data_IF_815149904840
#
_entry.id   IF_815149904840
#
_cell.length_a   1.000
_cell.length_b   1.000
_cell.length_c   1.000
_cell.angle_alpha   90.00
_cell.angle_beta   90.00
_cell.angle_gamma   90.00
#
_symmetry.space_group_name_H-M   'P 1'
#
loop_
_entity.id
_entity.type
_entity.pdbx_description
1 polymer ?
#
# COMPACT_ATOMS: atom_id res chain seq x y z
N UNK A 1 -16.91 -41.28 -14.47
CA UNK A 1 -15.74 -40.71 -14.08
C UNK A 1 -16.20 -38.89 -14.43
N UNK A 2 -17.32 -38.58 -15.34
CA UNK A 2 -17.87 -37.21 -15.67
C UNK A 2 -19.30 -36.94 -14.82
N UNK A 3 -19.49 -38.21 -14.61
CA UNK A 3 -20.84 -38.08 -13.37
C UNK A 3 -20.15 -37.59 -12.05
N UNK A 4 -19.05 -38.38 -11.56
CA UNK A 4 -18.68 -37.58 -10.26
C UNK A 4 -17.86 -36.34 -10.14
N UNK A 5 -17.34 -35.87 -11.45
CA UNK A 5 -16.98 -34.52 -11.83
C UNK A 5 -18.03 -33.71 -11.52
N UNK A 6 -19.52 -33.53 -12.36
CA UNK A 6 -20.34 -32.71 -12.36
C UNK A 6 -21.08 -32.97 -11.11
N UNK A 7 -21.15 -33.92 -9.93
CA UNK A 7 -21.89 -33.87 -9.10
C UNK A 7 -21.11 -33.17 -8.15
N UNK A 8 -19.94 -33.47 -8.37
CA UNK A 8 -18.73 -32.27 -7.31
C UNK A 8 -18.70 -30.57 -7.55
N UNK A 9 -18.85 -30.64 -9.33
CA UNK A 9 -18.90 -28.94 -9.45
C UNK A 9 -20.68 -28.57 -9.03
N UNK A 10 -21.17 -29.03 -9.33
CA UNK A 10 -22.83 -28.68 -8.67
C UNK A 10 -22.83 -28.51 -6.79
N UNK A 11 -22.33 -29.62 -6.08
CA UNK A 11 -22.36 -29.76 -5.16
C UNK A 11 -21.45 -27.72 -4.54
N UNK A 12 -20.25 -27.68 -5.12
CA UNK A 12 -19.57 -26.81 -5.04
C UNK A 12 -20.28 -25.10 -5.66
N UNK A 13 -20.75 -25.10 -6.61
CA UNK A 13 -22.23 -24.55 -7.40
C UNK A 13 -23.08 -23.99 -6.38
N UNK A 14 -23.73 -24.99 -5.84
CA UNK A 14 -25.04 -24.87 -4.36
C UNK A 14 -24.38 -24.52 -3.33
N UNK A 15 -22.98 -24.87 -2.91
CA UNK A 15 -22.21 -24.55 -2.01
C UNK A 15 -21.59 -22.44 -1.89
N UNK A 16 -22.02 -22.50 -2.86
CA UNK A 16 -21.38 -20.81 -2.95
C UNK A 16 -22.42 -19.71 -3.50
N UNK A 17 -23.43 -20.42 -4.52
CA UNK A 17 -24.57 -19.42 -4.33
C UNK A 17 -25.29 -19.31 -3.31
N UNK A 18 -25.23 -20.08 -2.00
CA UNK A 18 -26.28 -19.58 -0.56
C UNK A 18 -25.17 -18.26 0.58
N UNK A 19 -23.68 -18.34 0.41
CA UNK A 19 -23.18 -17.52 1.28
C UNK A 19 -23.09 -15.76 1.26
N UNK A 20 -23.89 -15.29 1.17
CA UNK A 20 -24.08 -14.00 1.58
C UNK A 20 -23.53 -12.82 3.00
N UNK A 21 -22.62 -12.09 2.61
CA UNK A 21 -22.40 -11.51 3.97
C UNK A 21 -23.83 -11.06 4.80
N UNK A 22 -25.28 -10.90 3.53
CA UNK A 22 -26.53 -10.71 4.58
C UNK A 22 -26.99 -11.87 5.31
N UNK A 23 -26.15 -12.78 5.24
CA UNK A 23 -26.51 -13.96 6.21
C UNK A 23 -26.20 -13.51 7.83
N UNK A 24 -25.31 -12.48 7.87
CA UNK A 24 -24.67 -11.96 9.28
C UNK A 24 -25.82 -11.47 9.94
N UNK A 25 -26.01 -11.56 11.38
CA UNK A 25 -26.93 -10.97 11.80
C UNK A 25 -26.81 -9.57 12.27
N UNK A 26 -28.12 -8.98 12.14
CA UNK A 26 -28.34 -6.99 12.40
C UNK A 26 -27.61 -6.40 13.59
N UNK A 27 -27.57 -7.35 14.75
CA UNK A 27 -26.67 -7.08 16.01
C UNK A 27 -24.89 -7.35 15.38
N UNK A 28 -24.44 -8.06 15.01
CA UNK A 28 -23.08 -7.54 14.62
C UNK A 28 -22.92 -6.94 13.67
N UNK A 29 -23.87 -6.26 12.88
CA UNK A 29 -23.48 -5.24 12.04
C UNK A 29 -23.59 -3.94 13.16
N UNK A 30 -24.67 -3.91 13.97
CA UNK A 30 -24.78 -2.91 15.18
C UNK A 30 -23.16 -2.55 15.35
N UNK A 31 -22.87 -3.86 15.67
CA UNK A 31 -21.36 -3.65 17.01
C UNK A 31 -20.32 -3.27 15.99
N UNK A 32 -20.35 -3.77 14.74
CA UNK A 32 -19.39 -3.42 14.01
C UNK A 32 -19.43 -2.06 13.54
N UNK A 33 -20.51 -1.24 13.58
CA UNK A 33 -20.83 -0.16 13.02
C UNK A 33 -20.41 0.73 14.21
N UNK A 34 -20.68 0.26 15.44
CA UNK A 34 -20.65 1.26 16.64
C UNK A 34 -19.08 1.24 17.07
N UNK A 35 -18.19 0.23 17.12
CA UNK A 35 -16.74 -0.19 17.25
C UNK A 35 -16.34 0.72 16.19
N UNK A 36 -16.67 0.79 14.68
CA UNK A 36 -15.76 1.55 13.63
C UNK A 36 -15.77 2.77 13.72
N UNK A 37 -17.08 3.64 14.10
CA UNK A 37 -17.15 4.87 14.42
C UNK A 37 -16.62 5.12 15.50
N UNK A 38 -16.58 4.55 16.90
CA UNK A 38 -15.87 5.00 17.71
C UNK A 38 -13.84 4.86 17.46
N UNK A 39 -13.58 4.25 16.94
CA UNK A 39 -12.80 3.66 16.36
C UNK A 39 -11.75 5.25 15.23
N UNK A 40 -13.02 5.40 14.54
CA UNK A 40 -13.24 6.46 13.49
C UNK A 40 -12.73 8.12 14.09
N UNK A 41 -13.82 7.76 15.25
CA UNK A 41 -13.85 9.35 16.04
C UNK A 41 -12.33 9.72 17.04
N UNK A 42 -11.95 8.78 17.64
CA UNK A 42 -10.76 8.85 17.88
C UNK A 42 -9.43 8.76 17.17
N UNK A 43 -9.23 8.73 15.84
CA UNK A 43 -8.70 8.40 14.86
C UNK A 43 -8.43 9.33 13.57
N UNK A 44 -9.76 10.15 13.31
CA UNK A 44 -10.43 11.10 13.06
C UNK A 44 -9.19 12.21 12.04
N UNK A 45 -8.35 12.99 13.15
CA UNK A 45 -7.11 13.73 12.54
C UNK A 45 -6.21 13.00 11.95
N UNK A 46 -6.01 11.48 12.16
CA UNK A 46 -4.91 10.63 12.14
C UNK A 46 -5.25 10.49 9.83
N UNK A 47 -6.38 10.14 9.98
CA UNK A 47 -7.27 9.81 8.63
C UNK A 47 -7.32 11.24 8.08
N UNK A 48 -7.41 12.00 8.38
CA UNK A 48 -7.81 13.24 7.53
C UNK A 48 -6.09 14.00 7.28
N UNK A 49 -5.32 13.36 8.06
CA UNK A 49 -3.84 14.03 7.17
C UNK A 49 -3.83 12.79 6.53
N UNK A 50 -3.81 11.87 6.52
CA UNK A 50 -3.48 10.67 5.40
C UNK A 50 -4.29 10.52 4.37
N UNK A 51 -5.33 10.76 4.15
CA UNK A 51 -6.13 11.11 2.89
C UNK A 51 -5.55 12.64 2.56
N UNK A 52 -5.46 13.74 3.37
CA UNK A 52 -5.01 14.49 2.36
C UNK A 52 -3.92 15.07 1.70
N UNK A 53 -3.54 13.73 2.62
CA UNK A 53 -1.63 13.34 1.91
C UNK A 53 -2.07 12.93 0.71
N UNK A 54 -3.06 11.72 0.69
CA UNK A 54 -3.20 10.47 -0.28
C UNK A 54 -3.65 12.03 -1.98
N UNK A 55 -4.52 13.11 -1.47
CA UNK A 55 -5.22 13.92 -2.53
C UNK A 55 -4.32 15.10 -2.89
N UNK A 56 -3.53 15.98 -2.21
CA UNK A 56 -2.30 16.82 -2.23
C UNK A 56 -0.86 16.51 -2.56
N UNK A 57 -0.81 15.20 -2.38
CA UNK A 57 0.48 14.93 -2.70
C UNK A 57 0.43 13.21 -4.09
N UNK A 58 0.53 13.74 -5.06
CA UNK A 58 0.70 12.65 -6.04
C UNK A 58 1.64 11.56 -6.35
N UNK A 59 2.47 11.39 -4.75
CA UNK A 59 3.78 10.39 -4.29
C UNK A 59 2.64 9.29 -3.83
N UNK A 60 1.67 9.82 -3.26
CA UNK A 60 0.97 8.86 -2.26
C UNK A 60 -0.65 8.70 -2.73
N UNK A 61 -1.10 8.90 -3.70
CA UNK A 61 -2.26 8.76 -4.32
C UNK A 61 -2.76 7.23 -4.61
N UNK A 62 -1.82 6.16 -4.40
CA UNK A 62 -2.29 4.93 -4.39
C UNK A 62 -2.47 4.44 -3.08
N UNK A 63 -2.47 5.52 -1.98
CA UNK A 63 -3.17 5.01 -0.66
C UNK A 63 -4.82 4.70 -1.20
N UNK A 64 -5.28 4.94 -1.61
CA UNK A 64 -6.87 5.19 -2.03
C UNK A 64 -7.06 3.35 -2.12
N UNK A 65 -6.17 2.97 -2.81
CA UNK A 65 -6.73 1.67 -3.59
C UNK A 65 -6.06 0.26 -2.10
N UNK A 66 -5.19 0.85 -1.48
CA UNK A 66 -4.73 0.11 -0.29
C UNK A 66 -6.35 -0.52 0.13
N UNK A 67 -6.69 0.38 1.22
CA UNK A 67 -8.19 -0.39 2.29
C UNK A 67 -8.88 -1.11 1.13
N UNK A 68 -9.19 -0.75 -0.30
CA UNK A 68 -10.12 -1.50 -1.48
C UNK A 68 -9.56 -2.91 -1.23
N UNK A 69 -8.68 -3.07 -1.50
CA UNK A 69 -7.87 -4.97 -1.50
C UNK A 69 -7.81 -5.04 -0.22
N UNK A 70 -7.52 -4.34 0.62
CA UNK A 70 -7.70 -4.85 2.33
C UNK A 70 -9.39 -5.47 2.03
N UNK A 71 -10.04 -4.68 2.18
CA UNK A 71 -11.32 -5.53 2.25
C UNK A 71 -11.75 -6.20 0.98
N UNK A 72 -10.94 -6.35 -0.30
CA UNK A 72 -11.30 -7.49 -1.27
C UNK A 72 -10.61 -8.65 -0.45
N UNK A 73 -9.46 -8.58 0.21
CA UNK A 73 -8.92 -9.95 1.14
C UNK A 73 -9.51 -10.36 2.19
N UNK A 74 -10.61 -9.45 3.06
CA UNK A 74 -11.72 -9.88 3.44
C UNK A 74 -12.38 -10.89 3.23
N UNK A 75 -13.01 -10.45 1.85
CA UNK A 75 -13.78 -11.03 0.94
C UNK A 75 -13.11 -11.88 0.74
N UNK A 76 -11.91 -12.49 0.04
CA UNK A 76 -11.85 -13.63 -0.43
C UNK A 76 -12.14 -14.44 0.60
N UNK A 77 -11.87 -14.69 1.61
CA UNK A 77 -12.11 -15.22 3.45
C UNK A 77 -13.76 -15.25 4.00
N UNK A 78 -14.19 -14.79 2.96
CA UNK A 78 -16.09 -14.96 3.19
C UNK A 78 -16.16 -16.38 3.60
N UNK A 79 -15.97 -17.03 2.85
CA UNK A 79 -16.55 -18.33 3.02
C UNK A 79 -15.96 -19.06 4.46
N UNK A 80 -14.53 -19.08 4.91
CA UNK A 80 -14.34 -19.32 6.36
C UNK A 80 -14.65 -18.41 7.01
N UNK A 81 -14.63 -17.07 7.27
CA UNK A 81 -15.15 -16.38 8.25
C UNK A 81 -16.81 -16.89 8.67
N UNK A 82 -17.73 -16.65 7.52
CA UNK A 82 -19.12 -16.34 7.81
C UNK A 82 -19.50 -18.60 8.04
N UNK A 83 -18.76 -19.24 8.13
CA UNK A 83 -18.70 -20.71 8.91
C UNK A 83 -17.75 -20.74 9.79
N UNK A 84 -17.07 -19.91 10.56
CA UNK A 84 -16.81 -20.48 11.83
C UNK A 84 -17.46 -19.37 12.61
N UNK A 85 -17.40 -20.03 14.05
CA UNK A 85 -18.35 -19.13 15.06
C UNK A 85 -16.99 -18.36 15.94
N UNK A 86 -17.26 -17.23 15.81
CA UNK A 86 -16.26 -16.11 16.50
C UNK A 86 -17.01 -16.10 17.82
N UNK A 87 -16.15 -16.02 18.76
CA UNK A 87 -16.48 -15.43 19.77
C UNK A 87 -15.51 -13.67 20.54
N UNK A 88 -16.14 -12.75 20.91
CA UNK A 88 -15.32 -11.75 21.40
C UNK A 88 -14.58 -12.08 22.61
N UNK A 89 -13.74 -11.22 22.18
CA UNK A 89 -12.73 -11.94 23.29
C UNK A 89 -12.20 -10.50 23.87
N UNK A 90 -12.07 -10.19 25.68
CA UNK A 90 -12.08 -9.28 26.34
C UNK A 90 -10.50 -8.49 26.12
N UNK A 91 -9.34 -9.64 25.37
CA UNK A 91 -7.99 -9.35 25.32
C UNK A 91 -8.23 -7.95 23.88
N UNK A 92 -8.99 -8.18 22.79
CA UNK A 92 -9.03 -7.40 22.02
C UNK A 92 -9.88 -5.93 22.75
N UNK A 93 -10.08 -6.00 23.91
CA UNK A 93 -11.14 -4.64 24.58
C UNK A 93 -9.52 -4.26 25.14
N UNK A 94 -8.98 -4.68 25.60
CA UNK A 94 -8.14 -4.37 26.12
C UNK A 94 -6.78 -3.67 25.67
N UNK A 95 -6.48 -4.43 24.50
CA UNK A 95 -5.27 -4.28 23.17
C UNK A 95 -5.99 -2.51 22.60
N UNK A 96 -7.51 -2.58 22.24
CA UNK A 96 -7.84 -1.37 21.71
C UNK A 96 -7.55 -0.43 22.72
N UNK A 97 -8.45 -0.32 24.47
CA UNK A 97 -8.19 0.85 25.12
C UNK A 97 -6.43 0.99 25.53
N UNK A 98 -6.09 0.01 25.27
CA UNK A 98 -3.82 0.08 25.32
C UNK A 98 -3.70 1.26 23.66
N UNK A 99 -4.15 0.95 22.91
CA UNK A 99 -3.93 2.17 21.73
C UNK A 99 -4.36 3.10 21.45
N UNK A 100 -5.35 3.33 22.33
CA UNK A 100 -5.82 4.46 22.38
C UNK A 100 -5.09 5.40 23.73
N UNK A 101 -4.59 4.35 24.24
CA UNK A 101 -3.90 5.41 25.45
C UNK A 101 -2.45 5.52 24.89
N UNK A 102 -1.83 4.54 24.28
CA UNK A 102 -0.29 4.90 23.31
C UNK A 102 -0.41 5.86 22.45
N UNK A 103 -2.05 6.11 21.66
CA UNK A 103 -1.92 7.04 20.94
C UNK A 103 -2.26 8.38 21.49
N UNK A 104 -2.80 8.75 22.45
CA UNK A 104 -2.99 9.79 23.39
C UNK A 104 -1.26 10.22 24.29
N UNK A 105 -0.87 9.30 24.86
CA UNK A 105 1.03 9.69 24.85
C UNK A 105 1.98 9.97 23.93
N UNK A 106 1.54 9.27 22.60
CA UNK A 106 2.40 9.79 21.57
C UNK A 106 2.01 11.10 20.89
N UNK A 107 0.51 11.78 21.15
CA UNK A 107 0.23 13.20 20.99
C UNK A 107 0.73 13.97 22.27
N UNK A 108 0.59 14.09 23.26
CA UNK A 108 0.67 14.56 23.99
C UNK A 108 2.54 14.54 24.45
N UNK A 109 3.08 13.95 24.72
CA UNK A 109 4.31 13.67 25.57
C UNK A 109 5.33 13.66 23.98
N UNK A 110 5.23 12.72 22.52
CA UNK A 110 6.38 12.67 22.01
C UNK A 110 6.55 13.87 21.09
N UNK A 111 5.13 13.78 20.62
CA UNK A 111 5.02 14.67 19.29
C UNK A 111 5.62 14.15 17.87
N UNK A 112 6.27 12.58 17.94
CA UNK A 112 6.39 12.16 16.78
C UNK A 112 5.18 11.68 16.21
N UNK A 113 4.41 12.86 15.14
CA UNK A 113 3.32 12.39 13.77
C UNK A 113 3.99 11.39 13.14
N UNK A 114 4.74 10.28 13.08
CA UNK A 114 4.39 9.08 12.10
C UNK A 114 4.23 7.85 13.18
N UNK A 115 4.57 7.91 14.44
CA UNK A 115 3.51 6.80 15.31
C UNK A 115 1.91 7.05 15.81
N UNK A 116 1.90 8.33 15.38
CA UNK A 116 0.31 8.82 15.24
C UNK A 116 -0.79 8.06 14.09
N UNK A 117 -0.10 7.81 12.84
CA UNK A 117 -0.67 7.63 11.87
C UNK A 117 -0.69 6.00 11.51
N UNK A 118 0.91 5.53 12.20
CA UNK A 118 0.48 3.86 12.15
C UNK A 118 0.08 3.49 13.19
N UNK A 119 -0.58 4.13 14.61
CA UNK A 119 -1.09 3.87 15.14
C UNK A 119 -2.81 3.02 14.96
N UNK A 120 -3.75 3.85 13.69
CA UNK A 120 -4.83 3.32 12.96
C UNK A 120 -4.51 1.86 13.14
N UNK A 121 -3.07 1.67 12.49
CA UNK A 121 -3.25 -0.22 12.22
C UNK A 121 -3.54 -1.06 13.17
N UNK A 122 -2.87 -1.20 14.43
CA UNK A 122 -3.05 -1.85 15.64
C UNK A 122 -4.72 -1.81 16.34
N UNK A 123 -4.99 -0.41 16.11
CA UNK A 123 -6.32 -0.30 16.73
C UNK A 123 -7.23 -1.40 15.54
N UNK A 124 -7.32 -0.91 14.43
CA UNK A 124 -7.91 -1.90 13.56
C UNK A 124 -7.98 -3.11 13.71
N UNK A 125 -6.40 -3.62 13.90
CA UNK A 125 -6.20 -5.50 14.05
C UNK A 125 -6.82 -5.79 15.83
N UNK A 126 -6.64 -4.83 16.93
CA UNK A 126 -7.25 -4.81 18.08
C UNK A 126 -8.59 -4.71 18.08
N UNK A 127 -9.42 -4.03 17.68
CA UNK A 127 -11.04 -4.00 16.64
C UNK A 127 -11.68 -5.68 16.76
N UNK A 128 -10.33 -5.82 15.75
CA UNK A 128 -11.02 -7.25 14.74
C UNK A 128 -10.96 -8.38 15.88
N UNK A 129 -9.71 -8.07 16.58
CA UNK A 129 -9.58 -9.03 18.08
C UNK A 129 -10.85 -9.31 18.72
N UNK A 130 -11.34 -7.88 19.12
CA UNK A 130 -12.23 -7.66 20.12
C UNK A 130 -13.67 -8.46 19.63
N UNK A 131 -14.04 -8.62 18.11
CA UNK A 131 -15.04 -8.88 17.23
C UNK A 131 -15.07 -10.04 16.96
N UNK A 132 -13.89 -10.71 16.97
CA UNK A 132 -14.30 -12.40 16.60
C UNK A 132 -13.46 -13.06 17.01
N UNK A 133 -11.74 -12.46 18.15
CA UNK A 133 -11.10 -13.30 18.95
C UNK A 133 -9.91 -13.61 17.67
N UNK A 134 -9.06 -14.18 18.20
CA UNK A 134 -7.53 -14.81 17.62
C UNK A 134 -8.13 -15.20 16.02
N UNK A 135 -9.26 -16.51 15.80
CA UNK A 135 -9.76 -16.88 14.63
C UNK A 135 -10.35 -15.93 13.98
N UNK A 136 -10.60 -14.77 14.03
CA UNK A 136 -11.02 -13.77 12.81
C UNK A 136 -9.93 -12.98 12.75
N UNK A 137 -8.52 -12.58 13.24
CA UNK A 137 -7.14 -12.16 13.08
C UNK A 137 -6.90 -13.24 12.44
N UNK A 138 -6.80 -14.63 12.82
CA UNK A 138 -6.12 -15.08 11.70
C UNK A 138 -6.26 -15.06 10.08
N UNK A 139 -7.36 -14.96 9.58
CA UNK A 139 -7.99 -14.53 8.31
C UNK A 139 -7.58 -12.78 8.08
N UNK A 140 -7.88 -11.85 8.90
CA UNK A 140 -7.93 -10.19 8.82
C UNK A 140 -6.31 -9.85 9.25
N UNK A 141 -5.21 -10.62 9.95
CA UNK A 141 -3.97 -10.09 9.87
C UNK A 141 -3.05 -9.22 8.56
N UNK A 142 -3.11 -10.27 7.72
CA UNK A 142 -2.37 -9.70 5.99
C UNK A 142 -3.35 -8.68 6.04
N UNK A 143 -4.94 -8.58 5.75
CA UNK A 143 -5.50 -7.52 5.41
C UNK A 143 -5.40 -5.98 5.96
N UNK A 144 -4.97 -6.32 7.50
CA UNK A 144 -4.98 -4.88 8.07
C UNK A 144 -3.53 -5.02 8.23
N UNK A 145 -2.20 -5.76 8.28
CA UNK A 145 -1.09 -5.17 7.96
C UNK A 145 -0.99 -4.83 6.48
N UNK A 146 -1.65 -5.05 5.66
CA UNK A 146 -1.31 -4.39 4.19
C UNK A 146 -1.96 -2.93 4.38
N UNK A 147 -2.59 -2.64 5.23
CA UNK A 147 -2.57 -1.16 5.08
C UNK A 147 -1.83 -0.35 5.62
N UNK A 148 -0.99 -1.00 5.99
CA UNK A 148 0.86 -0.11 6.34
C UNK A 148 1.53 1.11 5.14
N UNK A 149 0.89 -0.27 3.98
CA UNK A 149 1.14 0.14 2.52
C UNK A 149 0.26 1.85 2.41
N UNK A 150 -0.46 2.07 2.80
CA UNK A 150 -1.50 3.32 2.77
C UNK A 150 -1.12 4.57 3.57
N UNK A 151 0.14 3.83 4.62
CA UNK A 151 0.28 5.42 5.59
C UNK A 151 1.41 5.94 4.81
N UNK A 152 1.83 7.34 5.12
CA UNK A 152 2.52 8.29 4.25
C UNK A 152 4.17 7.83 5.46
N UNK A 153 4.95 7.50 4.92
CA UNK A 153 6.27 7.28 5.64
C UNK A 153 6.88 8.77 6.09
N UNK A 154 7.90 9.07 6.77
CA UNK A 154 8.28 10.44 7.60
C UNK A 154 8.71 10.71 6.45
N UNK A 155 8.92 12.18 5.84
CA UNK A 155 9.48 13.10 4.95
C UNK A 155 11.50 12.44 4.86
N UNK A 156 12.03 12.14 6.28
CA UNK A 156 13.06 11.74 6.47
C UNK A 156 13.41 10.30 5.82
N UNK A 157 12.88 9.43 6.38
CA UNK A 157 13.23 7.80 5.74
C UNK A 157 12.66 7.94 4.54
N UNK A 158 11.46 8.55 3.58
CA UNK A 158 11.32 8.74 2.17
C UNK A 158 12.45 9.52 1.69
N UNK A 159 13.14 10.73 2.22
CA UNK A 159 13.79 11.29 1.34
C UNK A 159 15.17 10.16 1.23
N UNK A 160 15.68 9.57 2.55
CA UNK A 160 16.71 9.05 2.19
C UNK A 160 16.70 7.40 1.67
N UNK A 161 15.96 6.76 1.32
CA UNK A 161 15.61 5.96 0.64
C UNK A 161 15.13 6.14 -0.91
N UNK A 162 14.92 7.76 -0.89
CA UNK A 162 14.45 8.41 -2.54
C UNK A 162 15.81 8.94 -3.52
N UNK A 163 16.61 9.94 -2.25
CA UNK A 163 16.90 10.33 -3.12
C UNK A 163 18.32 9.37 -3.84
N UNK A 164 19.24 8.66 -3.13
CA UNK A 164 20.00 7.76 -4.31
C UNK A 164 19.09 7.04 -5.18
N UNK A 165 18.03 6.61 -5.31
CA UNK A 165 17.59 5.67 -6.44
C UNK A 165 17.05 7.16 -7.33
N UNK A 166 16.30 8.15 -6.88
CA UNK A 166 16.66 9.37 -7.91
C UNK A 166 18.01 9.69 -8.73
N UNK A 167 18.85 9.41 -7.91
CA UNK A 167 20.23 10.11 -8.54
C UNK A 167 20.76 8.92 -9.28
N UNK A 168 20.52 7.56 -8.92
CA UNK A 168 21.16 6.84 -9.77
C UNK A 168 19.90 6.21 -11.19
N UNK A 169 18.68 6.74 -11.36
CA UNK A 169 17.90 7.17 -12.04
C UNK A 169 18.35 8.54 -13.14
N UNK A 170 18.84 8.99 -12.90
CA UNK A 170 19.32 10.40 -13.32
C UNK A 170 20.54 10.38 -14.10
N UNK A 171 21.60 9.82 -13.42
CA UNK A 171 22.45 9.09 -14.21
C UNK A 171 22.24 8.23 -15.30
N UNK A 172 21.50 7.38 -15.11
CA UNK A 172 21.12 6.48 -16.15
C UNK A 172 20.52 7.21 -17.32
N UNK A 173 19.55 8.04 -17.10
CA UNK A 173 18.83 8.92 -17.91
C UNK A 173 19.88 9.87 -19.12
N UNK A 174 20.90 10.17 -18.24
CA UNK A 174 21.73 11.27 -18.53
C UNK A 174 22.93 10.29 -19.73
N UNK A 175 23.22 8.85 -18.74
CA UNK A 175 23.82 8.45 -19.77
C UNK A 175 23.05 7.97 -21.43
N UNK A 176 22.09 7.36 -21.36
CA UNK A 176 21.13 7.52 -22.43
C UNK A 176 21.28 8.14 -23.34
N UNK A 177 20.76 9.64 -22.84
CA UNK A 177 20.17 11.03 -23.69
C UNK A 177 21.80 11.29 -24.17
N UNK A 178 22.83 11.19 -23.73
CA UNK A 178 24.16 11.40 -24.45
C UNK A 178 24.58 10.31 -25.60
N UNK A 179 23.76 9.36 -25.19
CA UNK A 179 23.56 8.41 -27.05
C UNK A 179 23.04 8.97 -28.45
N UNK A 180 22.36 9.82 -28.30
CA UNK A 180 21.87 11.23 -29.19
C UNK A 180 22.67 12.07 -29.23
N UNK A 181 23.08 12.02 -30.65
CA UNK A 181 23.84 13.01 -31.51
C UNK A 181 23.34 14.51 -31.35
N UNK A 182 24.43 15.29 -31.03
CA UNK A 182 23.73 16.65 -30.43
C UNK A 182 23.35 17.36 -29.07
N UNK A 183 23.17 16.39 -28.19
CA UNK A 183 22.70 15.97 -26.79
C UNK A 183 23.54 15.85 -25.85
N UNK A 184 23.95 16.45 -25.19
CA UNK A 184 24.57 17.00 -24.19
C UNK A 184 24.13 16.72 -22.30
N UNK A 185 23.90 15.76 -21.76
CA UNK A 185 23.24 15.86 -20.65
C UNK A 185 23.96 15.11 -19.46
N UNK A 186 24.12 16.24 -18.48
CA UNK A 186 24.97 15.86 -17.81
C UNK A 186 23.63 15.36 -16.24
N UNK A 187 24.21 14.86 -15.26
CA UNK A 187 23.40 14.83 -14.15
C UNK A 187 24.34 15.04 -12.80
N UNK A 188 23.87 15.95 -12.34
CA UNK A 188 23.82 16.34 -10.59
C UNK A 188 22.99 16.33 -9.72
N UNK A 189 23.45 15.03 -9.40
CA UNK A 189 22.54 14.50 -8.17
C UNK A 189 21.20 14.35 -8.79
N UNK A 190 19.95 14.89 -8.49
CA UNK A 190 18.69 14.46 -9.01
C UNK A 190 18.80 15.67 -10.34
N UNK A 191 19.00 16.38 -10.74
CA UNK A 191 18.96 17.43 -11.70
C UNK A 191 19.78 16.65 -12.68
N UNK A 192 18.82 16.74 -14.60
CA UNK A 192 19.78 16.76 -15.29
C UNK A 192 19.56 18.28 -16.17
N UNK A 193 20.74 18.21 -16.18
CA UNK A 193 21.07 19.84 -16.98
C UNK A 193 21.22 19.32 -18.96
N UNK A 194 20.31 19.64 -19.36
CA UNK A 194 20.46 19.38 -20.85
C UNK A 194 20.82 20.59 -21.71
N UNK A 195 22.20 20.07 -22.44
CA UNK A 195 22.24 20.93 -23.79
C UNK A 195 22.24 20.48 -24.92
N UNK A 196 21.41 21.13 -25.76
CA UNK A 196 21.16 20.91 -27.23
C UNK A 196 21.56 21.52 -28.00
N UNK A 197 22.67 21.36 -29.05
CA UNK A 197 22.78 22.07 -30.07
C UNK A 197 23.71 23.08 -29.20
N UNK A 198 24.51 23.15 -28.59
CA UNK A 198 25.12 24.21 -27.74
C UNK A 198 24.31 25.19 -27.15
N UNK A 199 23.06 25.18 -27.39
CA UNK A 199 21.99 26.02 -26.31
C UNK A 199 21.86 24.84 -24.94
N UNK A 200 21.80 25.32 -23.58
CA UNK A 200 21.29 24.96 -22.10
C UNK A 200 19.48 24.74 -22.43
N UNK A 201 19.65 24.09 -22.54
CA UNK A 201 17.40 23.65 -21.81
C UNK A 201 17.35 24.56 -20.80
N UNK A 202 17.06 26.08 -19.91
CA UNK A 202 16.72 26.11 -18.85
C UNK A 202 15.20 26.06 -18.74
N UNK A 203 14.91 25.77 -17.95
CA UNK A 203 15.52 25.25 -16.50
C UNK A 203 15.46 23.54 -17.19
N UNK A 204 16.67 23.45 -16.21
CA UNK A 204 17.39 21.81 -16.28
C UNK A 204 16.06 20.69 -15.84
N UNK A 205 15.96 19.46 -16.29
CA UNK A 205 14.98 18.35 -16.21
C UNK A 205 15.49 18.05 -14.84
N UNK A 206 14.62 18.66 -13.79
CA UNK A 206 14.80 18.11 -12.04
C UNK A 206 13.50 16.87 -12.10
N UNK A 207 14.36 15.76 -11.89
CA UNK A 207 14.11 14.34 -11.99
C UNK A 207 13.53 14.58 -10.63
N UNK A 208 13.42 15.29 -9.19
CA UNK A 208 12.77 15.20 -8.06
C UNK A 208 11.03 15.68 -8.41
N UNK A 209 11.03 16.79 -9.49
CA UNK A 209 9.16 16.88 -9.71
C UNK A 209 8.93 15.95 -10.84
N UNK A 210 9.73 15.99 -11.62
CA UNK A 210 9.04 14.91 -12.62
C UNK A 210 8.87 13.66 -12.50
N UNK A 211 9.60 13.23 -11.40
CA UNK A 211 9.62 11.79 -11.02
C UNK A 211 9.24 11.52 -9.49
N UNK A 212 8.35 11.29 -9.14
CA UNK A 212 7.69 10.70 -7.34
C UNK A 212 8.28 9.14 -7.63
N UNK A 213 9.13 8.78 -7.65
CA UNK A 213 9.44 7.46 -8.22
C UNK A 213 8.92 6.31 -7.08
N UNK A 214 8.98 6.87 -6.02
CA UNK A 214 8.31 6.08 -4.61
C UNK A 214 7.33 5.57 -5.22
N UNK A 215 5.98 6.27 -6.11
CA UNK A 215 4.70 5.86 -6.26
C UNK A 215 4.63 4.50 -6.43
N UNK A 216 5.27 4.34 -8.06
CA UNK A 216 5.43 3.37 -8.81
C UNK A 216 6.37 2.18 -7.64
N UNK A 217 6.98 2.47 -6.83
CA UNK A 217 8.00 1.32 -5.93
C UNK A 217 7.19 0.87 -5.05
N UNK A 218 6.28 1.91 -4.31
CA UNK A 218 5.17 1.39 -2.85
C UNK A 218 4.39 0.77 -3.83
N UNK A 219 3.53 1.10 -4.59
CA UNK A 219 2.74 0.20 -5.63
C UNK A 219 3.00 -1.00 -6.05
N UNK A 220 4.15 -1.62 -6.53
CA UNK A 220 4.83 -2.42 -7.26
C UNK A 220 4.81 -3.13 -5.96
N UNK A 221 5.55 -2.93 -4.82
CA UNK A 221 5.71 -3.58 -3.70
C UNK A 221 4.15 -4.08 -3.27
N UNK A 222 3.21 -3.01 -2.72
CA UNK A 222 2.09 -3.20 -2.07
C UNK A 222 1.34 -4.35 -3.70
N UNK A 223 1.45 -4.15 -4.45
CA UNK A 223 1.21 -5.07 -5.37
C UNK A 223 1.82 -6.65 -5.33
N UNK A 224 3.26 -6.76 -5.34
CA UNK A 224 3.86 -7.64 -5.37
C UNK A 224 3.41 -8.57 -3.88
N UNK A 225 3.10 -8.05 -2.91
CA UNK A 225 2.49 -8.86 -1.57
C UNK A 225 1.09 -8.93 -1.82
N UNK A 226 0.86 -8.37 -2.15
CA UNK A 226 -0.97 -8.34 -3.06
C UNK A 226 -1.22 -9.66 -3.77
N UNK A 227 -0.43 -10.41 -5.00
CA UNK A 227 -0.12 -11.14 -5.51
C UNK A 227 0.62 -12.38 -5.17
N UNK A 228 1.45 -11.98 -4.10
CA UNK A 228 1.99 -13.32 -3.40
C UNK A 228 1.23 -14.30 -2.41
N UNK A 229 -0.08 -13.07 -1.93
CA UNK A 229 -1.11 -14.06 -1.13
C UNK A 229 -1.95 -14.14 -1.78
N UNK A 230 -2.88 -13.60 -3.00
CA UNK A 230 -3.78 -13.83 -3.68
C UNK A 230 -3.67 -15.59 -4.46
N UNK A 231 -2.36 -15.82 -4.43
CA UNK A 231 -2.14 -16.99 -5.63
C UNK A 231 -0.92 -18.13 -4.04
N UNK A 232 -1.59 -19.28 -4.56
CA UNK A 232 -0.46 -20.19 -3.70
C UNK A 232 0.39 -19.97 -4.29
N UNK A 233 1.52 -20.23 -3.28
CA UNK A 233 3.56 -20.32 -4.09
C UNK A 233 4.12 -20.36 -2.96
N UNK A 234 5.32 -21.48 -3.13
CA UNK A 234 5.78 -21.47 -1.92
C UNK A 234 6.78 -20.37 -1.55
N UNK A 235 7.24 -20.39 -0.13
CA UNK A 235 7.65 -18.86 0.43
C UNK A 235 8.77 -18.71 -0.45
N UNK A 236 9.94 -19.47 -0.91
CA UNK A 236 10.80 -19.18 -2.56
C UNK A 236 10.28 -18.09 -3.31
N UNK A 237 8.98 -18.48 -3.93
CA UNK A 237 8.74 -18.01 -4.92
C UNK A 237 8.15 -16.84 -4.67
N UNK A 238 7.49 -16.47 -3.21
CA UNK A 238 7.42 -15.24 -2.63
C UNK A 238 8.12 -14.36 -2.80
N UNK A 239 9.30 -14.85 -2.13
CA UNK A 239 10.47 -13.88 -1.79
C UNK A 239 11.08 -13.18 -3.07
N UNK A 240 11.26 -14.01 -3.94
CA UNK A 240 11.80 -14.03 -5.11
C UNK A 240 10.69 -12.86 -5.93
N UNK A 241 9.63 -12.86 -5.96
CA UNK A 241 8.62 -11.77 -6.57
C UNK A 241 8.64 -10.61 -5.71
N UNK A 242 8.85 -10.75 -4.28
CA UNK A 242 8.56 -9.52 -3.48
C UNK A 242 10.35 -8.44 -4.09
N UNK A 243 11.24 -9.58 -4.04
CA UNK A 243 12.29 -9.00 -4.52
C UNK A 243 12.83 -8.80 -5.81
N UNK A 244 11.90 -8.92 -6.79
CA UNK A 244 12.12 -8.71 -7.90
C UNK A 244 10.95 -7.26 -8.14
N UNK A 245 10.04 -7.16 -7.64
CA UNK A 245 9.42 -5.76 -7.46
C UNK A 245 10.31 -4.41 -7.30
N UNK A 246 11.47 -4.68 -6.42
CA UNK A 246 12.42 -3.46 -6.54
C UNK A 246 13.43 -2.98 -8.01
N UNK A 247 13.76 -3.97 -8.83
CA UNK A 247 14.72 -3.87 -9.95
C UNK A 247 13.64 -3.67 -10.88
N UNK A 248 12.29 -4.24 -11.22
CA UNK A 248 10.92 -3.72 -12.04
C UNK A 248 10.54 -2.47 -11.65
N UNK A 249 10.52 -2.02 -10.36
CA UNK A 249 10.24 -0.25 -9.98
C UNK A 249 11.23 0.50 -10.57
N UNK A 250 12.59 0.27 -10.56
CA UNK A 250 13.69 0.96 -10.67
C UNK A 250 13.91 0.96 -12.69
N UNK A 251 13.21 0.18 -13.14
CA UNK A 251 13.85 -0.45 -14.66
C UNK A 251 12.51 0.30 -15.01
N UNK A 252 11.15 0.36 -14.49
CA UNK A 252 10.46 1.27 -15.07
C UNK A 252 10.20 2.69 -14.74
N UNK A 253 11.27 3.30 -13.47
CA UNK A 253 11.24 4.38 -13.42
C UNK A 253 12.36 5.04 -14.19
N UNK A 254 13.20 4.22 -14.66
CA UNK A 254 14.56 4.75 -15.45
C UNK A 254 13.35 5.36 -16.77
N UNK A 255 12.68 3.69 -17.40
CA UNK A 255 12.21 3.86 -18.82
C UNK A 255 10.90 5.08 -18.87
N UNK A 256 10.64 5.69 -18.12
CA UNK A 256 9.70 6.88 -17.34
C UNK A 256 10.21 7.97 -17.71
N UNK A 257 11.73 8.09 -16.62
CA UNK A 257 12.68 10.02 -17.02
C UNK A 257 13.14 9.57 -18.27
N UNK A 258 13.61 8.72 -19.20
CA UNK A 258 13.94 8.65 -20.51
C UNK A 258 13.50 9.31 -21.75
N UNK A 259 11.94 8.92 -21.41
CA UNK A 259 10.89 9.31 -22.17
C UNK A 259 10.02 10.41 -21.49
N UNK A 260 9.90 11.06 -20.43
CA UNK A 260 9.83 11.90 -20.75
C UNK A 260 10.80 12.91 -20.83
N UNK A 261 12.28 12.95 -20.74
CA UNK A 261 13.31 13.82 -21.26
C UNK A 261 13.24 13.53 -23.05
N UNK A 262 13.12 12.82 -23.13
CA UNK A 262 12.92 12.66 -25.12
C UNK A 262 11.83 13.51 -25.31
N UNK A 263 10.65 13.20 -24.51
CA UNK A 263 9.78 14.35 -24.93
C UNK A 263 9.68 15.64 -24.69
N UNK A 264 10.48 16.07 -23.80
CA UNK A 264 10.54 17.49 -23.19
C UNK A 264 11.80 18.26 -24.26
N UNK A 265 12.68 17.19 -24.81
CA UNK A 265 13.61 17.51 -26.02
C UNK A 265 13.04 17.70 -27.48
N UNK A 266 12.12 16.44 -27.57
CA UNK A 266 11.49 17.27 -29.39
C UNK A 266 10.42 17.80 -29.37
N UNK A 267 9.39 18.55 -28.23
CA UNK A 267 8.81 19.83 -27.82
C UNK A 267 9.35 20.76 -28.37
#
# INVERSE_FOLDING_TARGET
MQEVENKYVETKSLSEQGLSWGMVSIHTYIKIAVIAAAVFLVFQREIYIVVSKWINDSSWSHGFIIPLFSLYFINQKKREILTTEFKASYLGFAALVFCIVAYSLTLFVYRFGYFQNVMIIPAIGAMVLFLGGWKLVKYAWLPVVYLIFSIPLPAKFYNDLTIPLRAHDAQIAAFLLNMVKGLEANASGVVIDIVYNGVKLEPGLDVAEACSGMRLLMAFLALGVAMAYLHYRPWWQRLILLGSTIPIAILCNVIRVVVTAFIYVLW
#
